data_IF_476441208815
#
_entry.id   IF_476441208815
#
_cell.length_a   1.000
_cell.length_b   1.000
_cell.length_c   1.000
_cell.angle_alpha   90.00
_cell.angle_beta   90.00
_cell.angle_gamma   90.00
#
_symmetry.space_group_name_H-M   'P 1'
#
loop_
_entity.id
_entity.type
_entity.pdbx_description
1 polymer ?
#
# COMPACT_ATOMS: atom_id res chain seq x y z
N UNK A 1 -7.08 42.47 -4.78
CA UNK A 1 -6.33 40.88 -4.78
C UNK A 1 -7.37 40.53 -3.85
N UNK A 2 -8.51 39.52 -4.63
CA UNK A 2 -8.91 38.51 -3.46
C UNK A 2 -8.59 37.47 -3.74
N UNK A 3 -7.85 36.65 -3.45
CA UNK A 3 -7.06 35.30 -3.11
C UNK A 3 -8.48 34.66 -2.06
N UNK A 4 -8.43 32.99 -2.12
CA UNK A 4 -9.72 32.56 -1.69
C UNK A 4 -10.84 31.89 -2.73
N UNK A 5 -10.77 31.23 -3.85
CA UNK A 5 -11.34 29.93 -4.33
C UNK A 5 -10.65 29.37 -5.20
N UNK A 6 -9.87 28.01 -4.78
CA UNK A 6 -11.17 26.72 -4.92
C UNK A 6 -9.88 25.78 -4.58
N UNK A 7 -9.51 24.87 -3.60
CA UNK A 7 -8.81 23.86 -3.55
C UNK A 7 -10.11 22.79 -3.89
N UNK A 8 -9.72 22.76 -5.48
CA UNK A 8 -10.33 21.08 -5.54
C UNK A 8 -9.73 20.03 -5.18
N UNK A 9 -10.32 19.45 -3.85
CA UNK A 9 -9.74 18.39 -2.98
C UNK A 9 -10.12 17.06 -4.40
N UNK A 10 -8.76 16.65 -5.20
CA UNK A 10 -8.42 15.62 -5.36
C UNK A 10 -8.29 14.64 -4.45
N UNK A 11 -8.71 13.48 -4.89
CA UNK A 11 -9.02 12.66 -3.54
C UNK A 11 -7.56 12.23 -2.89
N UNK A 12 -7.95 12.14 -1.63
CA UNK A 12 -6.54 11.87 -0.81
C UNK A 12 -5.44 10.99 -0.71
N UNK A 13 -5.46 10.22 -2.03
CA UNK A 13 -4.24 9.36 -2.39
C UNK A 13 -4.14 9.25 -3.82
N UNK A 14 -2.90 10.19 -4.56
CA UNK A 14 -3.27 9.86 -5.95
C UNK A 14 -2.22 8.98 -6.25
N UNK A 15 -1.40 7.90 -5.44
CA UNK A 15 -0.90 6.89 -5.58
C UNK A 15 -1.66 5.69 -5.12
N UNK A 16 -3.20 5.50 -5.17
CA UNK A 16 -3.85 4.95 -5.11
C UNK A 16 -4.40 4.48 -6.25
N UNK A 17 -4.25 2.69 -6.50
CA UNK A 17 -4.30 2.08 -7.31
C UNK A 17 -5.72 1.60 -7.68
N UNK A 18 -6.77 1.62 -7.73
CA UNK A 18 -8.36 0.59 -7.83
C UNK A 18 -7.93 -0.41 -8.41
N UNK A 19 -8.38 -1.45 -7.68
CA UNK A 19 -8.17 -3.05 -7.79
C UNK A 19 -9.69 -3.84 -7.48
N UNK A 20 -10.53 -3.93 -8.75
CA UNK A 20 -11.64 -4.41 -8.48
C UNK A 20 -12.36 -3.41 -7.29
N UNK A 21 -13.21 -3.96 -6.30
CA UNK A 21 -13.54 -3.76 -5.52
C UNK A 21 -12.73 -2.46 -4.28
N UNK A 22 -11.61 -2.69 -4.15
CA UNK A 22 -10.59 -2.65 -3.10
C UNK A 22 -9.87 -0.77 -3.75
N UNK A 23 -9.63 -0.27 -3.15
CA UNK A 23 -9.09 0.82 -3.35
C UNK A 23 -7.16 0.66 -2.59
N UNK A 24 -6.50 0.47 -3.32
CA UNK A 24 -5.00 -0.29 -3.17
C UNK A 24 -3.92 0.65 -3.22
N UNK A 25 -2.77 0.60 -2.18
CA UNK A 25 -2.12 2.12 -2.12
C UNK A 25 -0.79 1.34 -2.20
N UNK A 26 0.52 1.48 -2.77
CA UNK A 26 1.91 1.00 -2.67
C UNK A 26 2.82 1.45 -1.68
N UNK A 27 2.83 0.57 -0.37
CA UNK A 27 3.65 0.91 1.01
C UNK A 27 4.62 0.22 0.99
N UNK A 28 5.70 0.97 1.44
CA UNK A 28 7.06 0.45 1.92
C UNK A 28 7.34 0.37 3.07
N UNK A 29 7.60 -0.70 3.75
CA UNK A 29 7.99 -0.39 5.20
C UNK A 29 9.53 -1.10 5.26
N UNK A 30 9.52 -0.94 6.63
CA UNK A 30 11.20 -1.28 7.10
C UNK A 30 11.10 -2.39 7.95
N UNK A 31 11.16 -3.66 7.20
CA UNK A 31 11.26 -4.72 8.85
C UNK A 31 13.06 -5.47 9.03
N UNK A 32 12.66 -5.24 10.10
CA UNK A 32 13.84 -5.73 10.66
C UNK A 32 13.93 -7.65 10.62
N UNK A 33 15.22 -8.16 10.06
CA UNK A 33 15.74 -8.89 9.77
C UNK A 33 16.00 -9.38 8.38
N UNK A 34 16.36 -10.73 8.35
CA UNK A 34 16.48 -11.50 7.19
C UNK A 34 15.05 -11.54 6.26
N UNK A 35 15.00 -10.98 5.05
CA UNK A 35 14.55 -11.17 4.09
C UNK A 35 13.77 -12.19 3.77
N UNK A 36 12.37 -13.01 3.47
CA UNK A 36 12.42 -14.16 3.41
C UNK A 36 12.74 -14.97 1.97
N UNK A 37 12.84 -14.28 0.83
CA UNK A 37 13.63 -14.14 -0.11
C UNK A 37 15.01 -14.64 -0.02
N UNK A 38 15.23 -15.83 -0.48
CA UNK A 38 16.81 -16.27 -0.60
C UNK A 38 17.39 -14.84 -1.15
N UNK A 39 16.96 -15.06 -2.65
CA UNK A 39 17.95 -14.24 -4.13
C UNK A 39 18.05 -12.65 -3.39
N UNK A 40 17.51 -12.12 -2.13
CA UNK A 40 17.52 -10.93 -1.67
C UNK A 40 17.83 -10.92 -0.39
N UNK A 41 18.67 -12.13 0.39
CA UNK A 41 19.47 -11.92 1.43
C UNK A 41 21.04 -11.37 1.45
N UNK A 42 21.62 -10.98 2.04
CA UNK A 42 22.83 -10.59 2.16
C UNK A 42 23.37 -10.61 3.70
N UNK A 43 24.57 -11.48 3.43
CA UNK A 43 25.23 -11.62 5.26
C UNK A 43 25.91 -10.10 5.71
N UNK A 44 24.96 -10.32 6.82
CA UNK A 44 24.63 -9.29 7.78
C UNK A 44 23.80 -8.25 7.30
N UNK A 45 22.72 -8.66 7.08
CA UNK A 45 21.51 -7.75 6.94
C UNK A 45 20.53 -7.44 8.00
N UNK A 46 20.39 -6.69 8.78
CA UNK A 46 19.83 -5.96 9.15
C UNK A 46 18.10 -5.55 9.58
N UNK A 47 18.13 -5.56 8.38
CA UNK A 47 16.49 -5.10 7.67
C UNK A 47 16.07 -5.37 6.50
N UNK A 48 15.18 -4.99 5.77
CA UNK A 48 14.65 -5.33 4.48
C UNK A 48 13.73 -3.95 4.08
N UNK A 49 14.26 -3.62 2.82
CA UNK A 49 12.59 -2.94 2.42
C UNK A 49 11.18 -3.43 1.73
N UNK A 50 10.70 -3.94 2.58
CA UNK A 50 9.33 -4.80 2.01
C UNK A 50 8.41 -3.68 1.64
N UNK A 51 7.68 -3.97 0.22
CA UNK A 51 6.65 -3.84 -0.36
C UNK A 51 5.59 -4.52 -0.42
N UNK A 52 4.37 -3.54 0.12
CA UNK A 52 2.72 -4.89 0.17
C UNK A 52 2.24 -3.23 -0.68
N UNK A 53 1.04 -3.85 -0.73
CA UNK A 53 -0.22 -3.11 -1.07
C UNK A 53 -0.84 -3.22 -0.39
N UNK A 54 -1.78 -1.88 0.71
CA UNK A 54 -2.64 -1.91 1.53
C UNK A 54 -4.12 -1.30 0.80
N UNK A 55 -5.18 -2.16 1.03
CA UNK A 55 -6.40 -1.52 0.57
C UNK A 55 -6.70 -0.33 1.79
N UNK A 56 -7.02 1.02 1.04
CA UNK A 56 -7.66 1.88 2.28
C UNK A 56 -9.31 1.48 2.67
N UNK A 57 -9.69 1.03 1.73
CA UNK A 57 -11.37 0.73 2.26
C UNK A 57 -11.43 -0.06 3.60
N UNK A 58 -10.96 -1.49 3.44
CA UNK A 58 -11.14 -2.63 4.25
C UNK A 58 -9.67 -2.90 5.42
N UNK A 59 -8.80 -2.35 4.58
CA UNK A 59 -7.40 -2.04 5.63
C UNK A 59 -6.74 -3.53 5.49
N UNK A 60 -7.06 -4.19 4.25
CA UNK A 60 -6.57 -5.19 4.16
C UNK A 60 -5.30 -5.54 3.13
N UNK A 61 -3.51 -6.03 3.68
CA UNK A 61 -2.54 -5.92 3.29
C UNK A 61 -2.47 -7.29 2.77
N UNK A 62 -1.33 -6.84 1.54
CA UNK A 62 -1.05 -7.86 0.66
C UNK A 62 0.43 -7.53 0.00
N UNK A 63 1.11 -8.71 -0.06
CA UNK A 63 2.42 -8.69 -1.06
C UNK A 63 2.14 -8.15 -2.57
N UNK A 64 0.78 -8.55 -3.20
CA UNK A 64 0.50 -8.40 -4.64
C UNK A 64 -0.95 -8.19 -4.81
N UNK A 65 -1.35 -7.33 -5.39
CA UNK A 65 -2.55 -7.04 -6.39
C UNK A 65 -3.20 -8.01 -6.57
N UNK A 66 -2.97 -9.10 -7.28
CA UNK A 66 -3.69 -10.00 -7.32
C UNK A 66 -4.50 -10.89 -6.32
N UNK A 67 -3.51 -10.71 -5.24
CA UNK A 67 -3.89 -11.81 -3.69
C UNK A 67 -5.60 -10.84 -2.77
N UNK A 68 -5.40 -9.85 -3.48
CA UNK A 68 -6.42 -9.48 -3.43
C UNK A 68 -8.36 -10.03 -3.30
N UNK A 69 -8.34 -10.42 -2.58
CA UNK A 69 -10.42 -10.75 -2.67
C UNK A 69 -10.65 -10.23 -3.42
N UNK A 70 -11.84 -10.50 -4.50
CA UNK A 70 -12.20 -10.15 -5.69
C UNK A 70 -13.71 -8.94 -4.65
N UNK A 71 -13.79 -8.91 -3.91
CA UNK A 71 -14.64 -8.60 -2.50
C UNK A 71 -13.84 -7.85 -1.85
N UNK A 72 -14.31 -6.75 -1.55
CA UNK A 72 -13.88 -5.50 -0.81
C UNK A 72 -14.93 -4.96 0.36
N UNK A 73 -14.11 -6.24 1.37
CA UNK A 73 -15.20 -6.41 2.85
C UNK A 73 -15.15 -5.42 3.33
N UNK A 74 -15.35 -4.61 3.96
CA UNK A 74 -14.54 -3.58 4.97
C UNK A 74 -15.28 -4.33 6.29
N UNK A 75 -14.37 -4.47 7.15
CA UNK A 75 -14.99 -5.01 8.65
C UNK A 75 -15.84 -4.19 9.38
N UNK A 76 -17.27 -4.44 9.40
CA UNK A 76 -17.92 -3.33 9.43
C UNK A 76 -17.60 -2.69 11.87
#
# INVERSE_FOLDING_TARGET
MNTHDNRSAAPAYPDATPVEQHLVVDKTDWVPGKHPDQHRRWDGQTGYRERFFRCIRCGAERSSKADFPPECDPEE
#
